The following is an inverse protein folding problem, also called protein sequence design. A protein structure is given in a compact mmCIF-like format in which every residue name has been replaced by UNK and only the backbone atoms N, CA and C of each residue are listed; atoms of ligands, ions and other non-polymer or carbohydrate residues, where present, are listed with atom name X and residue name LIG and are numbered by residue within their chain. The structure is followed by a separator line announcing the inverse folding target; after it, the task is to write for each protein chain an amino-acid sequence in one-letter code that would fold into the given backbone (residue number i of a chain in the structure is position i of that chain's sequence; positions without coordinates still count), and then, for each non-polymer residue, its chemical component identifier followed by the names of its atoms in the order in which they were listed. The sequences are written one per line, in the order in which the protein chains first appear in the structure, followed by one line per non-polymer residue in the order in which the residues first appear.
data_IF_171819991367
#
_entry.id   IF_171819991367
#
_cell.length_a   1.000
_cell.length_b   1.000
_cell.length_c   1.000
_cell.angle_alpha   90.00
_cell.angle_beta   90.00
_cell.angle_gamma   90.00
#
_symmetry.space_group_name_H-M   'P 1'
#
loop_
_entity.id
_entity.type
_entity.pdbx_description
1 polymer ?
#
# COMPACT_ATOMS: atom_id res chain seq x y z
N UNK A 1 -1.11 -13.29 -25.86
CA UNK A 1 -0.02 -12.41 -25.47
C UNK A 1 0.45 -11.65 -26.53
N UNK A 2 0.04 -10.40 -26.63
CA UNK A 2 0.77 -9.61 -28.20
C UNK A 2 1.63 -9.09 -27.30
N UNK A 3 2.75 -9.37 -28.12
CA UNK A 3 4.38 -8.96 -27.64
C UNK A 3 4.84 -7.86 -29.09
N UNK A 4 4.68 -6.74 -28.43
CA UNK A 4 4.81 -5.76 -29.21
C UNK A 4 6.08 -5.53 -28.94
N UNK A 5 7.27 -5.13 -29.99
CA UNK A 5 8.32 -4.24 -30.30
C UNK A 5 8.24 -3.21 -29.80
N UNK A 6 9.22 -3.20 -29.10
CA UNK A 6 9.86 -1.57 -28.48
C UNK A 6 10.62 -1.02 -29.42
N UNK A 7 9.94 0.67 -29.68
CA UNK A 7 10.83 0.97 -30.10
C UNK A 7 12.58 1.29 -29.91
N UNK A 8 13.57 1.48 -30.94
CA UNK A 8 15.20 1.21 -30.31
C UNK A 8 15.37 2.22 -29.56
N UNK A 9 15.06 3.37 -29.74
CA UNK A 9 15.45 4.14 -28.20
C UNK A 9 15.04 3.14 -26.68
N UNK A 10 13.80 3.04 -26.81
CA UNK A 10 13.61 2.50 -25.25
C UNK A 10 13.82 1.04 -24.98
N UNK A 11 14.71 0.28 -26.29
CA UNK A 11 15.48 -1.04 -26.13
C UNK A 11 16.40 -0.81 -25.55
N UNK A 12 17.49 0.04 -26.26
CA UNK A 12 18.49 0.65 -26.05
C UNK A 12 18.74 1.35 -24.01
N UNK A 13 17.49 1.89 -23.86
CA UNK A 13 17.55 2.37 -22.73
C UNK A 13 16.79 1.75 -21.60
N UNK A 14 16.47 0.37 -21.86
CA UNK A 14 16.62 -0.79 -21.26
C UNK A 14 17.26 -1.59 -20.98
N UNK A 15 18.40 -1.70 -22.21
CA UNK A 15 19.45 -2.76 -22.23
C UNK A 15 20.68 -2.20 -21.19
N UNK A 16 20.95 -0.86 -21.09
CA UNK A 16 21.39 0.05 -20.44
C UNK A 16 21.00 -0.35 -18.92
N UNK A 17 20.06 0.30 -18.42
CA UNK A 17 19.67 0.04 -17.04
C UNK A 17 19.67 -1.49 -16.39
N UNK A 18 19.33 -2.48 -17.39
CA UNK A 18 19.38 -3.74 -16.99
C UNK A 18 21.12 -4.12 -17.17
N UNK A 19 22.02 -3.36 -17.38
CA UNK A 19 23.81 -3.88 -17.10
C UNK A 19 24.00 -3.23 -15.90
N UNK A 20 23.22 -2.08 -15.54
CA UNK A 20 23.61 -0.99 -14.19
C UNK A 20 23.13 -1.70 -12.85
N UNK A 21 22.08 -2.16 -13.25
CA UNK A 21 21.39 -3.21 -11.94
C UNK A 21 21.63 -4.13 -11.33
N UNK A 22 22.21 -4.88 -12.05
CA UNK A 22 22.72 -6.84 -12.15
C UNK A 22 24.30 -6.39 -11.32
N UNK A 23 24.56 -7.17 -10.47
CA UNK A 23 25.48 -7.69 -9.86
C UNK A 23 25.16 -9.55 -10.09
N UNK A 24 23.57 -10.05 -10.05
CA UNK A 24 23.89 -11.64 -9.73
C UNK A 24 22.69 -12.25 -10.93
N UNK A 25 21.34 -12.06 -11.73
CA UNK A 25 20.93 -12.80 -11.84
C UNK A 25 20.40 -12.43 -13.32
N UNK A 26 21.49 -12.68 -14.29
CA UNK A 26 20.63 -12.26 -15.67
C UNK A 26 20.54 -13.38 -16.69
N UNK A 27 21.44 -15.09 -15.92
CA UNK A 27 21.04 -16.22 -16.98
C UNK A 27 19.52 -16.46 -17.82
N UNK A 28 18.40 -15.99 -16.92
CA UNK A 28 17.30 -16.16 -17.20
C UNK A 28 16.40 -15.16 -18.65
N UNK A 29 17.55 -14.08 -18.57
CA UNK A 29 17.12 -13.40 -19.65
C UNK A 29 17.15 -13.46 -21.19
N UNK A 30 18.08 -14.83 -21.15
CA UNK A 30 18.79 -15.16 -22.40
C UNK A 30 20.11 -14.43 -22.79
N UNK A 31 20.71 -13.35 -22.12
CA UNK A 31 21.83 -12.98 -22.23
C UNK A 31 22.91 -13.67 -21.92
N UNK A 32 24.00 -14.29 -22.39
CA UNK A 32 25.04 -14.56 -21.89
C UNK A 32 26.21 -13.42 -20.99
N UNK A 33 26.86 -14.36 -20.42
CA UNK A 33 27.48 -13.80 -19.33
C UNK A 33 28.56 -12.92 -20.35
N UNK A 34 29.36 -12.80 -21.92
CA UNK A 34 29.74 -12.63 -22.70
C UNK A 34 29.37 -11.23 -23.19
N UNK A 35 28.27 -11.51 -23.76
CA UNK A 35 27.30 -10.03 -24.02
C UNK A 35 26.72 -9.43 -22.84
N UNK A 36 26.72 -9.68 -21.76
CA UNK A 36 26.82 -8.76 -20.55
C UNK A 36 27.91 -8.11 -20.67
N UNK A 37 28.98 -8.74 -20.51
CA UNK A 37 30.26 -8.32 -20.01
C UNK A 37 30.89 -6.93 -21.28
N UNK A 38 30.49 -7.75 -22.41
CA UNK A 38 30.74 -6.71 -23.55
C UNK A 38 29.66 -5.33 -23.51
N UNK A 39 28.29 -5.35 -22.83
CA UNK A 39 27.75 -4.19 -22.79
C UNK A 39 28.05 -3.29 -21.83
N UNK A 40 28.82 -3.48 -20.70
CA UNK A 40 29.02 -2.91 -20.20
C UNK A 40 30.39 -2.28 -19.70
N UNK A 41 31.03 -2.46 -21.16
CA UNK A 41 32.13 -2.15 -21.54
C UNK A 41 31.77 -0.95 -22.61
N UNK A 42 30.93 -0.58 -23.25
CA UNK A 42 30.28 0.34 -24.19
C UNK A 42 30.40 1.98 -23.63
N UNK A 43 31.39 2.43 -24.41
CA UNK A 43 31.47 3.82 -24.24
C UNK A 43 29.83 4.57 -24.30
N UNK A 44 29.88 5.92 -23.99
CA UNK A 44 28.98 5.92 -24.35
C UNK A 44 27.78 6.59 -26.23
N UNK A 45 29.29 6.72 -26.63
CA UNK A 45 29.34 7.18 -28.24
C UNK A 45 28.94 5.58 -28.73
N UNK A 46 29.58 4.14 -28.11
CA UNK A 46 28.96 3.06 -28.46
C UNK A 46 27.84 3.10 -28.46
N UNK A 47 27.17 3.25 -26.89
CA UNK A 47 26.04 2.79 -26.92
C UNK A 47 25.03 3.62 -27.12
N UNK A 48 25.08 5.22 -28.12
CA UNK A 48 24.34 5.87 -29.22
C UNK A 48 24.41 5.05 -30.51
N UNK A 49 25.91 4.58 -31.21
CA UNK A 49 25.77 3.75 -32.08
C UNK A 49 24.74 2.16 -32.28
N UNK A 50 24.36 1.81 -31.01
CA UNK A 50 24.20 0.83 -31.25
C UNK A 50 22.32 0.58 -30.85
N UNK A 51 21.93 1.98 -30.63
CA UNK A 51 20.42 2.76 -30.85
C UNK A 51 20.10 2.81 -32.95
N UNK A 52 21.23 2.95 -33.21
CA UNK A 52 21.06 2.86 -34.86
C UNK A 52 21.03 1.81 -35.61
N UNK A 53 22.05 0.29 -35.05
CA UNK A 53 21.93 -0.70 -35.50
C UNK A 53 21.11 -1.48 -35.08
N UNK A 54 20.64 -1.04 -33.87
CA UNK A 54 18.70 -1.84 -33.35
C UNK A 54 18.01 -1.66 -34.64
N UNK A 55 17.85 -0.06 -34.79
CA UNK A 55 16.85 0.19 -36.08
C UNK A 55 16.59 -1.13 -37.36
N UNK A 56 18.18 -1.27 -37.81
CA UNK A 56 18.86 -1.66 -38.68
C UNK A 56 18.21 -3.15 -38.70
N UNK A 57 18.34 -3.77 -37.62
CA UNK A 57 18.74 -5.09 -37.09
C UNK A 57 17.31 -5.70 -36.49
N UNK A 58 16.67 -7.08 -36.56
CA UNK A 58 15.63 -7.57 -35.89
C UNK A 58 15.55 -7.02 -34.13
N UNK A 59 14.79 -7.23 -33.93
CA UNK A 59 14.33 -6.54 -32.36
C UNK A 59 14.86 -7.02 -31.40
N UNK A 60 15.96 -6.81 -30.77
CA UNK A 60 16.52 -7.29 -29.70
C UNK A 60 15.46 -7.36 -28.45
N UNK A 61 15.09 -6.73 -28.16
CA UNK A 61 14.09 -6.89 -27.06
C UNK A 61 12.47 -6.90 -27.45
N UNK A 62 11.99 -8.11 -26.98
CA UNK A 62 9.99 -8.09 -26.59
C UNK A 62 9.34 -7.56 -25.10
N UNK A 63 8.61 -7.33 -25.90
CA UNK A 63 8.56 -7.12 -24.02
C UNK A 63 6.73 -7.99 -24.29
N UNK A 64 6.22 -8.26 -22.92
CA UNK A 64 5.03 -9.13 -22.76
C UNK A 64 4.42 -8.72 -21.74
N UNK A 65 3.64 -7.91 -21.59
CA UNK A 65 2.92 -7.47 -20.21
C UNK A 65 1.96 -8.48 -20.19
N UNK A 66 1.44 -9.02 -19.22
CA UNK A 66 -0.16 -10.44 -18.90
C UNK A 66 -0.79 -8.56 -18.21
N UNK A 67 -1.37 -8.44 -18.69
CA UNK A 67 -2.71 -7.24 -18.33
C UNK A 67 -2.95 -7.95 -17.17
N UNK A 68 -3.76 -9.33 -17.04
CA UNK A 68 -4.65 -9.81 -16.09
C UNK A 68 -3.67 -10.36 -14.60
N UNK A 69 -2.24 -10.22 -14.66
CA UNK A 69 -1.53 -10.66 -13.68
C UNK A 69 -1.00 -9.13 -13.05
N UNK A 70 -0.99 -8.10 -14.26
CA UNK A 70 -0.68 -6.82 -13.67
C UNK A 70 -1.31 -6.07 -12.89
N UNK A 71 -3.05 -5.97 -13.21
CA UNK A 71 -3.91 -6.45 -12.82
C UNK A 71 -4.40 -6.82 -11.21
N UNK A 72 -4.21 -7.77 -11.05
CA UNK A 72 -4.25 -8.54 -9.67
C UNK A 72 -2.89 -7.89 -8.62
N UNK A 73 -1.77 -7.72 -9.31
CA UNK A 73 -0.48 -7.30 -8.04
C UNK A 73 -1.03 -5.78 -8.07
N UNK A 74 -1.80 -5.10 -8.66
CA UNK A 74 -2.40 -3.45 -8.72
C UNK A 74 -2.85 -3.34 -7.41
N UNK A 75 -4.55 -3.93 -7.87
CA UNK A 75 -5.36 -4.53 -6.76
C UNK A 75 -5.19 -4.84 -5.07
N UNK A 76 -3.94 -5.88 -5.55
CA UNK A 76 -3.22 -6.26 -4.12
C UNK A 76 -2.79 -4.89 -3.32
N UNK A 77 -1.93 -3.76 -4.11
CA UNK A 77 -1.15 -2.48 -3.40
C UNK A 77 -2.47 -1.93 -3.12
N UNK A 78 -3.21 -1.97 -3.98
CA UNK A 78 -4.53 -0.77 -3.47
C UNK A 78 -4.94 -1.12 -2.14
N UNK A 79 -5.89 -2.98 -2.31
CA UNK A 79 -6.06 -3.21 -0.82
C UNK A 79 -5.56 -2.62 0.29
N UNK A 80 -4.15 -3.29 -0.23
CA UNK A 80 -2.83 -2.95 1.28
C UNK A 80 -3.08 -1.11 1.36
N UNK A 81 -3.25 -0.27 0.82
CA UNK A 81 -2.68 0.91 0.78
C UNK A 81 -4.50 1.12 1.53
N UNK A 82 -5.38 0.45 1.25
CA UNK A 82 -6.49 1.18 1.80
C UNK A 82 -6.88 0.56 3.78
N UNK A 83 -6.20 -0.93 3.79
CA UNK A 83 -6.20 -1.19 4.82
C UNK A 83 -5.13 -0.22 5.89
N UNK A 84 -4.23 0.20 5.30
CA UNK A 84 -3.09 1.08 5.76
C UNK A 84 -3.59 2.39 6.38
N UNK A 85 -4.43 2.75 5.40
CA UNK A 85 -5.37 3.77 5.44
C UNK A 85 -6.21 4.00 6.48
N UNK A 86 -6.88 2.93 6.67
CA UNK A 86 -8.06 2.81 7.66
C UNK A 86 -7.54 2.80 8.87
N UNK A 87 -6.49 1.57 9.20
CA UNK A 87 -5.70 1.82 10.48
C UNK A 87 -5.32 3.37 10.80
N UNK A 88 -4.46 3.93 9.92
CA UNK A 88 -4.18 5.29 10.52
C UNK A 88 -5.21 6.44 10.64
N UNK A 89 -6.36 6.23 10.30
CA UNK A 89 -7.49 6.79 10.69
C UNK A 89 -8.32 6.75 11.68
N UNK A 90 -8.25 5.36 11.95
CA UNK A 90 -8.79 4.87 13.68
C UNK A 90 -7.79 5.31 14.63
N UNK A 91 -6.54 5.54 14.54
CA UNK A 91 -5.45 6.01 15.04
C UNK A 91 -5.40 7.48 15.20
N UNK A 92 -5.60 8.02 14.70
CA UNK A 92 -5.99 9.39 14.29
C UNK A 92 -7.52 9.72 15.09
N UNK A 93 -8.40 9.45 14.87
CA UNK A 93 -9.52 9.17 15.78
C UNK A 93 -9.70 8.78 17.07
N UNK A 94 -8.58 8.15 17.33
CA UNK A 94 -8.08 8.37 18.85
C UNK A 94 -8.67 6.28 19.16
N UNK A 95 -8.71 5.53 18.20
CA UNK A 95 -9.00 4.04 19.09
C UNK A 95 -8.13 3.88 19.88
N UNK A 96 -8.61 3.09 20.88
CA UNK A 96 -8.04 2.62 21.57
C UNK A 96 -7.17 1.09 21.04
N UNK A 97 -6.37 1.06 22.23
CA UNK A 97 -5.44 -0.28 21.73
C UNK A 97 -6.02 -1.67 21.91
N UNK A 98 -7.24 -1.53 22.91
CA UNK A 98 -8.41 -3.04 22.50
C UNK A 98 -8.92 -2.84 21.50
N UNK A 99 -9.20 -1.80 20.47
CA UNK A 99 -10.12 -1.70 19.46
C UNK A 99 -9.08 -2.22 18.49
N UNK A 100 -7.82 -1.53 18.49
CA UNK A 100 -7.12 -1.65 17.02
C UNK A 100 -6.73 -3.29 17.63
N UNK A 101 -7.01 -4.14 18.62
CA UNK A 101 -6.63 -5.47 18.28
C UNK A 101 -7.35 -6.01 17.95
N UNK A 102 -8.65 -5.53 18.42
CA UNK A 102 -9.64 -6.75 17.89
C UNK A 102 -10.68 -6.24 16.29
N UNK A 103 -10.57 -5.45 15.75
CA UNK A 103 -10.45 -4.79 14.62
C UNK A 103 -9.33 -5.07 13.39
N UNK A 104 -8.34 -4.97 13.97
CA UNK A 104 -7.16 -4.96 12.95
C UNK A 104 -6.21 -5.91 12.86
N UNK A 105 -6.73 -6.73 14.17
CA UNK A 105 -5.44 -7.48 14.77
C UNK A 105 -3.75 -7.13 14.81
N UNK A 106 -3.72 -5.70 15.29
CA UNK A 106 -2.34 -4.90 15.12
C UNK A 106 -1.77 -5.11 17.16
N UNK A 107 -0.97 -5.71 16.82
CA UNK A 107 -0.59 -5.74 18.05
C UNK A 107 0.18 -4.46 19.04
N UNK A 108 0.50 -4.60 20.11
CA UNK A 108 0.52 -2.84 20.88
C UNK A 108 1.80 -2.78 20.33
N UNK A 109 2.76 -3.34 19.98
CA UNK A 109 4.24 -2.85 19.55
C UNK A 109 4.10 -1.91 18.69
N UNK A 110 3.37 -2.63 17.29
CA UNK A 110 3.01 -1.97 16.16
C UNK A 110 1.98 -0.74 15.77
N UNK A 111 1.39 -0.80 17.44
CA UNK A 111 0.52 0.23 17.49
C UNK A 111 0.73 1.77 17.93
N UNK A 112 2.06 1.00 19.11
CA UNK A 112 2.62 2.28 19.58
C UNK A 112 3.88 2.72 18.64
N UNK A 113 4.58 2.02 17.74
CA UNK A 113 5.15 2.37 16.26
C UNK A 113 4.36 3.56 15.60
N UNK A 114 3.29 2.81 15.61
CA UNK A 114 2.47 3.67 14.06
C UNK A 114 1.62 5.16 15.13
N UNK A 115 1.64 5.10 16.31
CA UNK A 115 1.32 5.97 17.50
C UNK A 115 1.57 7.37 17.25
N UNK A 116 3.31 7.11 17.22
CA UNK A 116 4.60 7.72 17.33
C UNK A 116 5.05 8.38 15.90
N UNK A 117 4.67 7.25 14.72
CA UNK A 117 4.73 7.90 13.45
C UNK A 117 4.01 8.81 12.67
N UNK A 118 2.59 8.63 13.93
CA UNK A 118 1.65 9.45 13.27
C UNK A 118 1.63 11.26 13.94
N UNK A 119 2.55 11.03 14.96
CA UNK A 119 2.46 12.33 15.80
C UNK A 119 1.17 12.08 16.75
N UNK A 120 0.58 10.82 16.88
CA UNK A 120 -0.33 10.81 17.81
C UNK A 120 0.15 10.55 19.40
N UNK A 121 -0.53 11.24 20.79
CA UNK A 121 0.06 10.78 21.82
C UNK A 121 -0.84 9.96 22.50
N UNK A 122 -0.32 9.04 23.31
CA UNK A 122 -1.34 8.39 24.06
C UNK A 122 -1.85 8.91 25.11
N UNK A 123 -3.38 9.15 25.23
CA UNK A 123 -3.97 9.68 26.10
C UNK A 123 -3.86 8.59 27.16
N UNK A 124 -2.84 9.00 28.44
CA UNK A 124 -2.43 8.00 29.54
C UNK A 124 -4.04 8.06 30.65
N UNK A 125 -4.80 7.25 30.72
CA UNK A 125 -5.75 7.06 31.54
C UNK A 125 -6.78 6.40 31.25
N UNK A 126 -8.19 6.24 32.02
CA UNK A 126 -9.50 5.60 31.67
C UNK A 126 -10.30 6.48 30.87
N UNK A 127 -10.88 6.60 29.36
CA UNK A 127 -11.47 7.11 28.61
C UNK A 127 -12.56 7.86 29.69
N UNK A 128 -12.84 9.11 30.07
CA UNK A 128 -14.34 9.46 30.39
C UNK A 128 -15.05 8.76 29.60
N UNK A 129 -16.18 7.90 30.49
CA UNK A 129 -17.34 7.79 29.29
C UNK A 129 -18.68 9.07 29.12
N UNK A 130 -19.33 9.04 28.16
CA UNK A 130 -20.03 10.04 28.00
C UNK A 130 -21.12 9.85 29.11
N UNK A 131 -21.77 11.08 29.44
CA UNK A 131 -23.32 11.19 29.67
C UNK A 131 -23.75 9.75 29.41
N UNK A 132 -25.07 9.84 30.30
CA UNK A 132 -26.07 8.44 29.85
C UNK A 132 -26.82 8.70 29.01
N UNK A 133 -27.38 10.29 28.73
CA UNK A 133 -28.04 10.59 27.85
C UNK A 133 -27.39 10.67 26.40
N UNK A 134 -26.15 10.86 26.37
CA UNK A 134 -25.01 10.75 25.18
C UNK A 134 -24.87 9.64 24.97
N UNK A 135 -24.80 8.24 25.85
CA UNK A 135 -24.73 6.83 25.94
C UNK A 135 -25.72 6.30 25.27
N UNK A 136 -26.82 6.48 25.15
CA UNK A 136 -28.20 6.35 25.01
C UNK A 136 -28.56 6.81 23.08
N UNK A 137 -27.50 8.27 22.92
CA UNK A 137 -27.55 8.53 21.62
C UNK A 137 -26.65 7.59 20.78
N UNK A 138 -25.89 7.47 21.21
CA UNK A 138 -24.63 7.28 20.26
C UNK A 138 -25.18 5.48 20.04
N UNK A 139 -25.90 4.68 20.97
CA UNK A 139 -26.22 3.19 21.03
C UNK A 139 -27.23 3.36 20.03
N UNK A 140 -28.28 3.99 19.69
CA UNK A 140 -29.09 4.51 18.61
C UNK A 140 -29.05 4.95 17.35
N UNK A 141 -28.00 5.39 17.28
CA UNK A 141 -26.76 6.07 16.04
C UNK A 141 -26.32 4.70 15.49
N UNK A 142 -25.56 3.73 16.41
CA UNK A 142 -24.84 2.79 16.18
C UNK A 142 -26.07 1.69 15.05
N UNK A 143 -27.42 1.12 16.56
CA UNK A 143 -28.26 0.94 15.48
C UNK A 143 -28.50 0.95 14.23
N UNK A 144 -28.97 2.54 14.32
CA UNK A 144 -29.06 2.48 12.94
C UNK A 144 -28.82 2.65 11.56
N UNK A 145 -27.02 3.20 11.56
CA UNK A 145 -25.80 2.54 11.24
C UNK A 145 -26.15 1.08 10.34
N UNK A 146 -26.32 1.17 8.89
CA UNK A 146 -26.80 -0.53 8.31
C UNK A 146 -25.40 -1.06 7.71
N UNK A 147 -24.09 -0.86 8.11
CA UNK A 147 -23.33 -1.24 7.26
C UNK A 147 -22.51 -2.16 7.92
N UNK A 148 -22.24 -2.91 6.69
CA UNK A 148 -21.79 -4.17 6.79
C UNK A 148 -20.31 -4.61 7.48
N UNK A 149 -19.48 -3.19 7.23
CA UNK A 149 -18.21 -4.10 7.80
C UNK A 149 -18.43 -2.76 8.51
N UNK A 150 -17.93 -3.64 9.79
CA UNK A 150 -18.12 -2.25 11.43
C UNK A 150 -16.98 -1.90 11.40
N UNK A 151 -16.08 -1.62 10.75
CA UNK A 151 -14.93 -0.97 11.07
C UNK A 151 -15.45 0.47 10.22
N UNK A 152 -15.58 0.46 8.82
CA UNK A 152 -16.75 1.84 8.47
C UNK A 152 -17.72 2.18 9.27
N UNK A 153 -18.56 1.52 9.85
CA UNK A 153 -19.61 1.46 10.50
C UNK A 153 -19.11 2.76 11.85
N UNK A 154 -18.00 1.93 12.16
CA UNK A 154 -17.55 2.65 13.39
C UNK A 154 -16.87 4.13 12.92
N UNK A 155 -16.38 4.58 11.87
CA UNK A 155 -16.02 5.91 10.90
C UNK A 155 -17.38 6.48 10.63
N UNK A 156 -17.99 6.29 10.41
CA UNK A 156 -19.38 6.99 10.06
C UNK A 156 -20.52 7.29 11.32
N UNK A 157 -20.10 6.33 12.72
CA UNK A 157 -20.19 6.86 14.01
C UNK A 157 -19.58 7.76 14.51
N UNK A 158 -18.31 7.94 14.22
CA UNK A 158 -17.29 8.97 14.62
C UNK A 158 -17.81 10.20 13.53
N UNK A 159 -18.01 10.29 12.67
CA UNK A 159 -18.52 11.66 11.77
C UNK A 159 -20.08 12.21 12.55
N UNK A 160 -20.87 11.19 12.95
CA UNK A 160 -21.47 11.64 14.37
C UNK A 160 -21.01 12.29 15.59
N UNK A 161 -20.44 11.72 16.20
CA UNK A 161 -19.87 12.37 17.22
C UNK A 161 -18.18 12.71 17.14
N UNK A 162 -17.77 13.86 16.32
CA UNK A 162 -16.52 13.79 16.04
C UNK A 162 -15.71 14.28 17.27
N UNK A 163 -16.53 15.04 18.06
CA UNK A 163 -15.74 15.47 19.58
C UNK A 163 -15.51 14.11 20.25
N UNK A 164 -16.05 12.84 20.20
CA UNK A 164 -15.50 11.66 20.72
C UNK A 164 -14.49 10.95 20.39
N UNK A 165 -13.71 10.31 21.01
CA UNK A 165 -12.69 9.70 20.72
C UNK A 165 -13.27 7.98 20.24
N UNK A 166 -12.82 7.81 18.88
CA UNK A 166 -13.59 5.97 18.51
C UNK A 166 -13.22 5.28 20.22
N UNK A 167 -12.09 4.67 21.24
CA UNK A 167 -11.89 4.56 21.45
C UNK A 167 -13.14 4.44 22.47
N UNK A 168 -13.96 5.77 22.95
CA UNK A 168 -14.78 5.86 23.92
C UNK A 168 -16.10 5.55 23.28
N UNK A 169 -16.50 5.92 21.75
CA UNK A 169 -17.47 5.04 21.31
C UNK A 169 -17.14 3.70 21.33
N UNK A 170 -16.69 3.04 21.35
CA UNK A 170 -15.98 1.84 21.14
C UNK A 170 -16.38 1.21 23.01
N UNK A 171 -15.86 1.75 23.51
CA UNK A 171 -16.33 1.61 24.95
C UNK A 171 -17.95 1.22 25.41
N UNK A 172 -18.59 2.35 25.02
CA UNK A 172 -19.92 3.01 25.47
C UNK A 172 -21.04 1.70 24.70
N UNK A 173 -20.57 1.13 23.37
CA UNK A 173 -21.02 0.11 22.82
C UNK A 173 -20.66 -1.47 23.53
N UNK A 174 -19.84 -1.55 24.07
CA UNK A 174 -19.45 -3.06 24.75
C UNK A 174 -20.30 -2.54 25.83
N UNK A 175 -20.80 -1.80 26.97
CA UNK A 175 -21.13 -1.80 27.94
C UNK A 175 -22.83 -1.88 27.74
N UNK A 176 -22.87 -1.68 27.03
CA UNK A 176 -24.75 -1.32 26.47
C UNK A 176 -25.31 -3.27 26.19
N UNK A 177 -24.48 -4.16 25.77
CA UNK A 177 -24.29 -5.46 25.70
C UNK A 177 -24.65 -6.55 26.72
#
# INVERSE_FOLDING_TARGET
MQTTTLPPNIQTAILFFVVQVSETKFFDCGLCADQLARLSRLTAVEADSLGHLVRESAPLLQLAVDPANLGAVLDRIDAQREEKNMRDEFIRRGASAAMMMDLFRMNLKELIGRRRALGVEAKNGRPKLPDEATQIKIYHTWKSLGHPDVRRRYIDLHDRFPGVALGVLWSANQQAL
#
